data_IF_451912108283
#
_entry.id   IF_451912108283
#
_cell.length_a   1.000
_cell.length_b   1.000
_cell.length_c   1.000
_cell.angle_alpha   90.00
_cell.angle_beta   90.00
_cell.angle_gamma   90.00
#
_symmetry.space_group_name_H-M   'P 1'
#
loop_
_entity.id
_entity.type
_entity.pdbx_description
1 polymer ?
#
# COMPACT_ATOMS: atom_id res chain seq x y z
N UNK A 1 23.01 -21.35 -6.52
CA UNK A 1 23.61 -22.47 -7.85
C UNK A 1 23.66 -23.63 -6.79
N UNK A 2 22.33 -24.39 -6.80
CA UNK A 2 22.89 -26.14 -6.23
C UNK A 2 22.86 -26.73 -7.42
N UNK A 3 24.21 -27.44 -7.92
CA UNK A 3 24.23 -28.18 -8.71
C UNK A 3 23.16 -29.62 -8.12
N UNK A 4 22.41 -29.38 -9.41
CA UNK A 4 20.99 -31.04 -9.60
C UNK A 4 21.68 -31.60 -10.44
N UNK A 5 21.97 -33.12 -10.41
CA UNK A 5 22.42 -34.14 -11.31
C UNK A 5 21.25 -34.09 -12.63
N UNK A 6 22.58 -34.25 -13.73
CA UNK A 6 21.86 -33.63 -14.89
C UNK A 6 20.52 -35.09 -15.48
N UNK A 7 20.58 -35.92 -14.67
CA UNK A 7 19.24 -36.64 -14.60
C UNK A 7 17.98 -36.62 -13.94
N UNK A 8 18.25 -35.87 -12.60
CA UNK A 8 16.99 -35.22 -11.97
C UNK A 8 16.55 -34.41 -12.44
N UNK A 9 17.04 -33.01 -13.46
CA UNK A 9 16.70 -32.38 -14.07
C UNK A 9 16.06 -32.74 -15.02
N UNK A 10 15.98 -33.68 -15.93
CA UNK A 10 15.06 -34.41 -16.98
C UNK A 10 14.25 -34.84 -16.67
N UNK A 11 13.66 -35.55 -15.14
CA UNK A 11 12.37 -36.22 -14.67
C UNK A 11 11.49 -35.07 -14.18
N UNK A 12 12.56 -33.83 -13.77
CA UNK A 12 12.03 -32.60 -13.22
C UNK A 12 11.21 -31.95 -14.65
N UNK A 13 11.69 -31.79 -15.69
CA UNK A 13 11.15 -30.65 -16.66
C UNK A 13 9.95 -31.88 -17.18
N UNK A 14 9.78 -32.88 -17.38
CA UNK A 14 8.89 -33.89 -17.85
C UNK A 14 7.91 -33.81 -17.24
N UNK A 15 7.98 -33.63 -15.77
CA UNK A 15 6.25 -33.67 -14.78
C UNK A 15 6.38 -32.66 -14.08
N UNK A 16 6.53 -31.02 -14.72
CA UNK A 16 7.04 -29.72 -13.95
C UNK A 16 5.21 -29.77 -13.45
N UNK A 17 4.07 -30.16 -13.91
CA UNK A 17 3.31 -30.11 -13.72
C UNK A 17 2.27 -30.90 -12.57
N UNK A 18 3.20 -32.21 -12.60
CA UNK A 18 2.63 -32.64 -11.04
C UNK A 18 3.77 -31.93 -9.80
N UNK A 19 4.73 -31.45 -10.49
CA UNK A 19 5.69 -30.74 -9.13
C UNK A 19 5.18 -29.43 -8.50
N UNK A 20 4.46 -28.36 -9.19
CA UNK A 20 3.90 -27.60 -8.62
C UNK A 20 2.95 -27.65 -7.65
N UNK A 21 2.41 -28.21 -7.61
CA UNK A 21 1.37 -28.21 -6.55
C UNK A 21 1.76 -29.47 -5.53
N UNK A 22 3.18 -30.01 -4.87
CA UNK A 22 3.57 -30.49 -4.22
C UNK A 22 4.25 -29.68 -3.37
N UNK A 23 4.06 -30.45 -1.80
CA UNK A 23 4.66 -29.11 -0.89
C UNK A 23 6.36 -29.26 -0.39
N UNK A 24 6.83 -28.26 -1.15
CA UNK A 24 8.16 -28.02 -1.03
C UNK A 24 8.99 -28.15 0.17
N UNK A 25 9.94 -28.39 0.61
CA UNK A 25 10.73 -28.09 1.09
C UNK A 25 12.20 -27.24 1.09
N UNK A 26 11.89 -26.24 1.32
CA UNK A 26 13.15 -25.07 1.01
C UNK A 26 13.63 -25.54 2.54
N UNK A 27 14.99 -25.87 1.85
CA UNK A 27 16.28 -25.48 2.65
C UNK A 27 16.76 -24.28 2.83
N UNK A 28 17.03 -23.43 3.56
CA UNK A 28 17.82 -22.31 3.08
C UNK A 28 19.01 -22.57 4.10
N UNK A 29 20.10 -22.59 3.69
CA UNK A 29 21.27 -22.48 4.15
C UNK A 29 21.86 -21.13 3.96
N UNK A 30 22.18 -20.54 5.37
CA UNK A 30 22.61 -18.93 5.31
C UNK A 30 24.26 -19.37 5.58
N UNK A 31 24.97 -18.96 5.03
CA UNK A 31 26.56 -18.88 5.29
C UNK A 31 27.37 -17.90 5.39
N UNK A 32 27.45 -17.62 6.19
CA UNK A 32 28.66 -16.22 6.52
C UNK A 32 30.04 -16.67 5.36
N UNK A 33 30.04 -15.72 4.17
CA UNK A 33 31.69 -15.87 3.87
C UNK A 33 32.66 -15.20 4.56
N UNK A 34 32.25 -14.34 5.55
CA UNK A 34 33.36 -13.36 6.33
C UNK A 34 33.08 -14.42 7.66
N UNK A 35 34.19 -14.59 8.34
CA UNK A 35 34.50 -14.96 9.33
C UNK A 35 34.20 -14.39 10.89
N UNK A 36 34.58 -13.11 10.46
CA UNK A 36 34.40 -11.92 11.54
C UNK A 36 32.89 -11.31 11.86
N UNK A 37 31.97 -11.90 11.24
CA UNK A 37 30.32 -11.69 11.35
C UNK A 37 30.34 -11.77 12.96
N UNK A 38 29.61 -11.21 13.81
CA UNK A 38 28.72 -11.04 14.71
C UNK A 38 28.22 -12.38 15.00
N UNK A 39 28.03 -13.25 15.77
CA UNK A 39 26.77 -14.29 15.97
C UNK A 39 25.64 -13.71 15.88
N UNK A 40 25.38 -12.61 16.83
CA UNK A 40 24.23 -11.45 16.69
C UNK A 40 23.64 -11.49 15.52
N UNK A 41 24.30 -10.74 14.42
CA UNK A 41 24.04 -10.22 12.75
C UNK A 41 23.66 -11.87 12.42
N UNK A 42 24.12 -13.17 12.38
CA UNK A 42 23.63 -14.23 12.02
C UNK A 42 21.92 -14.23 12.68
N UNK A 43 21.84 -14.50 13.68
CA UNK A 43 20.78 -14.34 14.32
C UNK A 43 19.76 -13.78 13.61
N UNK A 44 19.90 -12.28 13.73
CA UNK A 44 19.13 -11.28 13.23
C UNK A 44 18.77 -11.83 11.88
N UNK A 45 19.69 -12.37 10.81
CA UNK A 45 19.71 -12.69 9.71
C UNK A 45 18.93 -14.35 9.40
N UNK A 46 18.42 -14.76 10.09
CA UNK A 46 17.89 -16.16 10.39
C UNK A 46 16.66 -15.79 10.46
N UNK A 47 16.16 -14.82 11.95
CA UNK A 47 15.01 -14.33 11.95
C UNK A 47 13.99 -13.93 10.67
N UNK A 48 14.77 -13.00 10.41
CA UNK A 48 14.52 -11.65 8.99
C UNK A 48 14.14 -12.73 7.96
N UNK A 49 14.62 -13.75 7.59
CA UNK A 49 14.30 -15.18 6.82
C UNK A 49 13.20 -15.83 6.78
N UNK A 50 13.11 -16.13 8.33
CA UNK A 50 12.07 -16.93 9.18
C UNK A 50 10.65 -16.11 9.39
N UNK A 51 10.89 -14.65 9.11
CA UNK A 51 9.76 -13.84 9.55
C UNK A 51 9.11 -13.48 7.90
N UNK A 52 9.74 -13.54 6.96
CA UNK A 52 9.57 -13.35 5.94
C UNK A 52 8.71 -14.83 5.29
N UNK A 53 9.28 -15.86 5.05
CA UNK A 53 8.77 -16.90 5.40
C UNK A 53 7.27 -17.52 5.79
N UNK A 54 7.50 -17.16 6.79
CA UNK A 54 6.26 -17.01 7.65
C UNK A 54 5.03 -16.07 7.08
N UNK A 55 5.62 -15.05 6.68
CA UNK A 55 4.88 -13.61 6.26
C UNK A 55 4.21 -13.83 4.88
N UNK A 56 4.69 -14.42 4.15
CA UNK A 56 4.74 -15.36 2.62
C UNK A 56 4.09 -16.76 2.40
N UNK A 57 3.76 -17.09 3.45
CA UNK A 57 3.23 -18.76 4.01
C UNK A 57 1.76 -19.47 2.93
N UNK A 58 1.47 -18.08 2.60
CA UNK A 58 -0.08 -18.27 1.29
C UNK A 58 0.66 -17.99 -0.14
N UNK A 59 1.75 -17.96 -0.16
CA UNK A 59 2.24 -17.61 -1.28
C UNK A 59 2.29 -16.14 -2.28
N UNK A 60 1.60 -15.30 -1.61
CA UNK A 60 1.63 -14.14 -2.05
C UNK A 60 2.23 -12.75 -1.21
N UNK A 61 3.14 -12.03 -1.96
CA UNK A 61 3.58 -10.98 -1.39
C UNK A 61 3.04 -10.07 -1.77
N UNK A 62 2.04 -9.26 -0.87
CA UNK A 62 0.67 -8.59 -0.82
C UNK A 62 1.24 -7.51 0.30
N UNK A 63 -0.18 -6.47 0.15
CA UNK A 63 -0.09 -5.63 1.34
C UNK A 63 -0.33 -6.04 2.44
N UNK A 64 -0.47 -7.13 2.90
CA UNK A 64 -1.16 -7.52 4.20
C UNK A 64 -0.06 -8.19 4.83
N UNK A 65 1.21 -8.91 3.68
CA UNK A 65 2.59 -9.29 4.03
C UNK A 65 3.30 -8.13 4.16
N UNK A 66 3.04 -7.13 3.67
CA UNK A 66 4.32 -6.27 4.13
C UNK A 66 3.68 -5.24 5.39
N UNK A 67 2.87 -5.02 5.68
CA UNK A 67 2.17 -4.59 7.34
C UNK A 67 2.42 -5.93 7.98
N UNK A 68 2.76 -6.59 8.59
CA UNK A 68 3.29 -7.59 9.27
C UNK A 68 4.87 -7.58 9.35
N UNK A 69 5.47 -7.81 7.98
CA UNK A 69 7.12 -7.37 8.09
C UNK A 69 7.08 -6.16 8.78
N UNK A 70 6.36 -4.76 8.49
CA UNK A 70 7.18 -3.64 9.17
C UNK A 70 6.73 -3.83 10.23
N UNK A 71 5.45 -4.25 11.11
CA UNK A 71 5.45 -4.67 12.35
C UNK A 71 6.25 -5.29 13.08
N UNK A 72 6.85 -6.33 12.38
CA UNK A 72 7.77 -7.45 13.05
C UNK A 72 9.51 -5.97 12.92
N UNK A 73 9.67 -5.19 12.41
CA UNK A 73 10.19 -3.85 12.28
C UNK A 73 11.36 -4.39 11.22
N UNK A 74 10.90 -4.88 10.41
CA UNK A 74 11.73 -5.35 9.06
C UNK A 74 11.71 -4.62 7.97
N UNK A 75 12.28 -3.08 8.33
CA UNK A 75 11.69 -1.77 7.73
C UNK A 75 12.59 -2.00 6.48
N UNK A 76 13.84 -2.58 6.25
CA UNK A 76 14.50 -2.34 4.80
C UNK A 76 14.15 -3.21 3.66
N UNK A 77 13.02 -4.48 3.82
CA UNK A 77 12.65 -5.41 3.27
C UNK A 77 12.22 -4.66 1.96
N UNK A 78 11.84 -3.34 2.18
CA UNK A 78 10.98 -2.35 0.88
C UNK A 78 12.16 -1.94 0.34
N UNK A 79 13.07 -1.93 0.51
CA UNK A 79 14.22 -1.54 -0.11
C UNK A 79 14.47 -2.18 -1.67
N UNK A 80 14.56 -1.46 -2.70
CA UNK A 80 14.44 -2.35 -3.87
C UNK A 80 13.09 -3.12 -4.22
N UNK A 81 12.28 -3.03 -3.81
CA UNK A 81 11.03 -3.50 -4.68
C UNK A 81 10.10 -2.33 -5.26
N UNK A 82 9.44 -2.15 -6.07
CA UNK A 82 8.85 -1.68 -7.32
C UNK A 82 7.56 -1.34 -6.45
N UNK A 83 7.33 -0.22 -6.50
CA UNK A 83 5.85 0.70 -6.64
C UNK A 83 4.86 -0.19 -7.21
N UNK A 84 3.64 -0.71 -6.75
CA UNK A 84 2.62 -1.67 -7.74
C UNK A 84 0.83 -0.52 -7.32
N UNK A 85 0.24 -1.29 -7.76
CA UNK A 85 -1.18 -1.23 -7.26
C UNK A 85 -1.46 -0.96 -6.01
N UNK A 86 -0.78 -2.18 -5.09
CA UNK A 86 -0.98 -2.44 -3.70
C UNK A 86 0.12 -1.72 -2.94
N UNK A 87 1.59 -0.95 -3.73
CA UNK A 87 2.55 -0.52 -2.79
C UNK A 87 3.15 0.44 -3.55
N UNK A 88 2.56 1.79 -2.41
CA UNK A 88 3.30 3.09 -2.85
C UNK A 88 3.87 3.74 -1.14
N UNK A 89 5.20 4.55 -1.62
CA UNK A 89 5.69 5.13 -0.33
C UNK A 89 5.74 6.73 -0.69
N UNK A 90 5.53 7.30 0.57
CA UNK A 90 6.14 8.63 0.81
C UNK A 90 7.43 8.91 1.66
N UNK A 91 8.13 9.92 1.04
CA UNK A 91 9.92 9.71 1.79
C UNK A 91 8.99 10.99 2.96
N UNK A 92 7.96 11.73 2.97
CA UNK A 92 7.99 12.40 4.36
C UNK A 92 6.50 12.13 5.02
N UNK A 93 6.35 13.06 6.12
CA UNK A 93 4.73 12.87 6.21
C UNK A 93 3.82 13.76 5.97
N UNK A 94 2.49 14.00 5.74
CA UNK A 94 1.77 14.89 5.51
C UNK A 94 1.94 15.94 6.60
N UNK A 95 1.85 17.16 6.08
CA UNK A 95 1.72 17.90 7.58
C UNK A 95 0.29 18.49 7.15
N UNK A 96 -0.58 17.68 8.13
CA UNK A 96 -1.53 18.58 8.19
C UNK A 96 -1.96 19.17 9.66
N UNK A 97 -1.19 19.86 10.72
CA UNK A 97 -1.18 20.33 11.56
C UNK A 97 -0.35 21.68 11.25
N UNK A 98 0.85 21.82 10.10
CA UNK A 98 1.97 22.63 10.03
C UNK A 98 1.83 23.02 8.21
N UNK A 99 1.62 23.90 8.27
CA UNK A 99 1.83 24.96 7.00
C UNK A 99 2.05 26.47 7.68
N UNK A 100 2.21 26.99 6.34
CA UNK A 100 2.18 28.52 6.41
C UNK A 100 1.05 29.33 6.33
N UNK A 101 -0.01 28.84 5.59
CA UNK A 101 -1.51 29.13 5.82
C UNK A 101 -2.37 27.95 5.80
N UNK A 102 -3.55 28.25 5.61
CA UNK A 102 -4.87 27.17 5.63
C UNK A 102 -4.98 26.37 4.56
N UNK A 103 -4.79 27.19 3.35
CA UNK A 103 -4.60 26.21 2.19
C UNK A 103 -3.26 25.40 1.96
N UNK A 104 -2.32 25.25 2.77
CA UNK A 104 -1.41 24.49 2.62
C UNK A 104 -1.33 23.22 3.55
N UNK A 105 -2.29 23.97 4.44
CA UNK A 105 -2.88 22.06 5.33
C UNK A 105 -3.59 21.74 4.54
N UNK A 106 -4.85 22.23 3.95
CA UNK A 106 -6.03 21.96 2.83
C UNK A 106 -5.37 21.11 2.48
N UNK A 107 -4.56 21.38 0.96
CA UNK A 107 -3.40 20.65 0.36
C UNK A 107 -2.79 19.07 0.44
N UNK A 108 -2.76 18.88 1.51
CA UNK A 108 -1.89 17.74 2.39
C UNK A 108 -2.97 16.82 2.50
N UNK A 109 -3.91 17.79 3.72
CA UNK A 109 -5.30 16.55 3.94
C UNK A 109 -5.86 16.07 2.74
N UNK A 110 -6.10 17.03 1.53
CA UNK A 110 -6.63 16.51 0.01
C UNK A 110 -6.04 15.38 -0.59
N UNK A 111 -4.16 15.79 -0.39
CA UNK A 111 -3.46 14.56 -0.73
C UNK A 111 -3.38 13.23 -0.71
N UNK A 112 -3.14 12.97 1.25
CA UNK A 112 -3.35 12.31 1.66
C UNK A 112 -4.70 11.56 1.18
N UNK A 113 -6.24 12.12 1.35
CA UNK A 113 -7.33 11.84 1.28
C UNK A 113 -7.21 11.15 -0.77
N UNK A 114 -6.90 11.63 -1.02
CA UNK A 114 -6.51 11.20 -2.80
C UNK A 114 -5.40 10.13 -3.38
N UNK A 115 -4.61 9.76 -2.32
CA UNK A 115 -3.31 8.59 -2.46
C UNK A 115 -4.23 7.37 -1.88
N UNK A 116 -5.01 7.46 -0.61
CA UNK A 116 -5.64 6.47 -0.29
C UNK A 116 -6.95 6.42 -0.48
N UNK A 117 -7.59 6.90 -1.25
CA UNK A 117 -9.25 6.87 -2.00
C UNK A 117 -8.35 6.19 -3.40
N UNK A 118 -7.41 6.54 -3.76
CA UNK A 118 -6.70 5.66 -5.09
C UNK A 118 -6.91 4.51 -4.60
N UNK A 119 -6.31 3.74 -3.65
CA UNK A 119 -6.19 2.11 -3.09
C UNK A 119 -7.75 1.42 -3.01
N UNK A 120 -8.72 2.93 -2.17
CA UNK A 120 -10.15 1.78 -1.99
C UNK A 120 -10.84 1.69 -3.29
N UNK A 121 -10.25 2.53 -4.15
CA UNK A 121 -11.05 2.35 -5.22
C UNK A 121 -10.58 0.89 -6.10
N UNK A 122 -9.24 0.21 -5.96
CA UNK A 122 -8.43 -0.98 -6.02
C UNK A 122 -9.46 -2.02 -5.97
N UNK A 123 -8.75 -3.06 -6.72
CA UNK A 123 -9.57 -4.34 -6.42
C UNK A 123 -8.67 -5.01 -5.59
N UNK A 124 -7.60 -4.96 -4.64
CA UNK A 124 -6.39 -5.60 -4.18
C UNK A 124 -6.82 -4.63 -2.35
N UNK A 125 -6.43 -5.49 -1.50
CA UNK A 125 -5.24 -4.75 -0.08
C UNK A 125 -3.96 -4.13 -0.64
N UNK A 126 -4.13 -2.94 -0.27
CA UNK A 126 -2.60 -1.96 -0.44
C UNK A 126 -2.55 -1.59 0.95
N UNK A 127 -1.19 -1.15 0.68
CA UNK A 127 -0.40 -0.05 2.11
C UNK A 127 0.37 1.28 1.17
N UNK A 128 0.46 2.25 2.15
CA UNK A 128 0.97 3.43 1.54
C UNK A 128 1.93 3.74 2.73
N UNK A 129 3.25 3.07 2.73
CA UNK A 129 4.54 3.55 3.40
C UNK A 129 4.92 5.11 3.62
N UNK A 130 5.48 5.60 4.84
CA UNK A 130 5.90 6.96 4.95
C UNK A 130 7.31 6.79 5.46
N UNK A 131 8.12 7.15 5.39
CA UNK A 131 9.53 6.90 5.12
C UNK A 131 11.00 6.57 4.74
N UNK A 132 9.95 6.33 3.29
CA UNK A 132 11.02 5.75 2.25
C UNK A 132 11.20 6.55 1.14
N UNK A 133 12.43 6.40 0.64
CA UNK A 133 12.31 7.28 -0.89
C UNK A 133 12.00 6.41 -1.88
N UNK A 134 11.74 7.15 -2.89
CA UNK A 134 11.92 6.16 -4.37
C UNK A 134 12.82 7.22 -5.08
N UNK A 135 13.14 5.96 -6.48
CA UNK A 135 13.81 6.48 -7.46
C UNK A 135 13.40 6.10 -8.79
N UNK A 136 13.77 6.60 -9.62
CA UNK A 136 13.16 6.29 -11.20
C UNK A 136 14.26 5.13 -11.56
N UNK A 137 14.20 3.84 -12.17
CA UNK A 137 14.33 2.47 -12.48
C UNK A 137 14.22 2.53 -13.94
N UNK A 138 14.59 3.14 -15.09
CA UNK A 138 13.74 2.76 -16.36
C UNK A 138 12.44 3.38 -16.35
N UNK A 139 11.23 2.62 -16.36
CA UNK A 139 9.99 3.27 -16.65
C UNK A 139 9.42 2.79 -15.52
N UNK A 140 9.67 2.79 -14.34
CA UNK A 140 9.59 1.99 -12.67
C UNK A 140 10.00 2.62 -11.91
N UNK A 141 9.62 2.98 -11.08
CA UNK A 141 9.67 3.78 -10.03
C UNK A 141 10.27 2.58 -8.61
N UNK A 142 11.66 2.32 -8.18
CA UNK A 142 11.72 1.43 -7.06
C UNK A 142 12.32 2.40 -5.87
N UNK A 143 11.74 1.87 -4.84
CA UNK A 143 12.01 1.93 -3.36
C UNK A 143 13.48 2.24 -3.33
N UNK A 144 14.02 3.59 -2.97
CA UNK A 144 15.71 3.48 -3.12
C UNK A 144 16.31 3.16 -1.67
N UNK A 145 15.95 3.35 -0.64
CA UNK A 145 16.61 3.63 0.44
C UNK A 145 15.02 3.93 1.55
N UNK A 146 15.21 3.82 3.04
CA UNK A 146 14.86 4.12 4.10
C UNK A 146 15.05 5.32 4.06
N UNK A 147 14.14 6.35 4.55
CA UNK A 147 14.09 8.00 5.15
C UNK A 147 13.43 7.85 6.36
N UNK A 148 14.03 7.73 7.58
CA UNK A 148 13.26 7.58 8.76
C UNK A 148 12.24 9.42 9.21
N UNK A 149 10.70 8.73 9.81
CA UNK A 149 10.47 9.87 9.90
C UNK A 149 10.27 9.96 11.49
N UNK A 150 10.45 11.47 12.10
CA UNK A 150 10.61 11.45 13.40
C UNK A 150 9.16 11.32 13.92
N UNK A 151 9.14 10.26 15.09
CA UNK A 151 7.96 9.77 15.17
C UNK A 151 6.84 10.88 16.14
N UNK A 152 7.17 11.66 16.91
CA UNK A 152 7.08 12.66 18.02
C UNK A 152 6.04 13.41 16.78
N UNK A 153 5.93 13.71 15.34
CA UNK A 153 5.15 14.06 14.82
C UNK A 153 4.17 13.46 13.56
N UNK A 154 4.16 12.03 14.05
CA UNK A 154 3.05 11.60 13.40
C UNK A 154 1.70 10.80 14.24
N UNK A 155 0.55 11.72 13.85
CA UNK A 155 -0.88 11.34 14.66
C UNK A 155 -1.73 10.46 13.98
N UNK A 156 -1.71 8.87 14.54
CA UNK A 156 -2.53 8.14 13.56
C UNK A 156 -3.88 8.53 13.46
N UNK A 157 -4.65 9.10 14.80
CA UNK A 157 -5.97 9.21 14.91
C UNK A 157 -5.71 10.75 14.15
N UNK A 158 -5.31 11.35 13.66
CA UNK A 158 -5.60 12.94 13.06
C UNK A 158 -5.40 12.28 11.90
N UNK A 159 -4.68 11.63 11.73
CA UNK A 159 -4.74 10.63 9.81
C UNK A 159 -6.15 10.27 9.25
N UNK A 160 -6.58 9.66 10.26
CA UNK A 160 -8.05 8.95 10.58
C UNK A 160 -9.14 9.84 10.63
N UNK A 161 -8.90 10.65 11.12
CA UNK A 161 -10.00 11.96 11.54
C UNK A 161 -10.18 12.37 9.91
N UNK A 162 -8.47 12.90 9.54
CA UNK A 162 -8.78 13.57 8.42
C UNK A 162 -9.25 12.47 6.82
N UNK A 163 -9.11 11.64 6.62
CA UNK A 163 -9.73 10.54 5.94
C UNK A 163 -10.78 10.27 5.99
N UNK A 164 -11.56 10.74 7.22
CA UNK A 164 -13.29 10.10 7.51
C UNK A 164 -13.77 11.53 7.20
N UNK A 165 -13.17 12.63 6.81
CA UNK A 165 -14.03 13.84 6.82
C UNK A 165 -13.58 14.23 5.40
N UNK A 166 -12.61 13.30 4.42
CA UNK A 166 -12.66 14.18 3.25
C UNK A 166 -12.90 12.70 2.25
N UNK A 167 -13.19 11.61 2.78
CA UNK A 167 -13.31 10.40 2.37
C UNK A 167 -15.05 9.97 2.33
N UNK A 168 -15.47 9.84 1.05
CA UNK A 168 -16.80 9.31 1.02
C UNK A 168 -16.95 8.22 0.39
N UNK A 169 -17.56 7.38 0.64
CA UNK A 169 -18.50 6.54 1.88
C UNK A 169 -17.08 6.50 2.60
N UNK A 170 -17.28 6.15 4.18
CA UNK A 170 -16.01 6.08 4.76
C UNK A 170 -15.50 4.82 4.79
N UNK A 171 -14.19 4.46 4.70
CA UNK A 171 -13.02 3.27 4.48
C UNK A 171 -13.74 2.13 5.76
N UNK A 172 -13.91 1.32 5.50
CA UNK A 172 -13.88 -0.05 6.49
C UNK A 172 -12.41 -0.71 6.28
N UNK A 173 -12.00 -0.61 7.63
CA UNK A 173 -11.00 -1.86 8.22
C UNK A 173 -9.37 -0.95 8.05
N UNK A 174 -9.96 0.09 7.52
CA UNK A 174 -8.43 0.78 7.72
C UNK A 174 -7.58 1.32 8.88
N UNK A 175 -6.40 0.53 8.36
CA UNK A 175 -5.49 0.87 9.79
C UNK A 175 -4.15 2.00 9.51
N UNK A 176 -4.03 2.16 10.36
CA UNK A 176 -2.86 4.00 10.31
C UNK A 176 -2.22 3.11 12.03
N UNK A 177 -0.80 2.78 11.33
CA UNK A 177 0.02 2.52 12.40
C UNK A 177 1.57 3.31 12.65
N UNK A 178 2.42 3.10 13.30
CA UNK A 178 3.63 3.56 13.27
C UNK A 178 4.61 2.38 13.52
N UNK A 179 6.03 2.21 13.38
CA UNK A 179 6.96 1.43 13.47
C UNK A 179 8.20 2.13 13.82
N UNK A 180 8.38 2.16 15.03
CA UNK A 180 10.12 2.45 15.74
C UNK A 180 11.38 1.68 15.26
N UNK A 181 11.88 2.49 14.86
CA UNK A 181 13.41 1.56 14.73
C UNK A 181 14.70 2.07 15.32
N UNK A 182 14.42 3.32 15.65
CA UNK A 182 15.56 3.98 16.45
C UNK A 182 14.96 5.04 17.25
N UNK A 183 15.69 5.68 17.90
CA UNK A 183 15.33 6.54 19.50
C UNK A 183 14.72 7.82 18.86
N UNK A 184 13.16 7.87 18.85
CA UNK A 184 12.20 8.53 18.14
C UNK A 184 12.09 8.53 16.96
N UNK A 185 12.62 7.89 16.45
CA UNK A 185 12.47 7.74 14.82
C UNK A 185 11.81 6.20 14.08
N UNK A 186 11.33 6.68 13.11
CA UNK A 186 10.45 5.08 12.52
C UNK A 186 10.00 5.86 11.36
N UNK A 187 9.17 4.86 10.47
CA UNK A 187 7.90 4.80 9.70
C UNK A 187 6.92 4.83 10.14
N UNK A 188 5.91 5.06 9.31
CA UNK A 188 4.35 4.92 9.65
C UNK A 188 3.73 4.57 8.19
N UNK A 189 2.75 3.94 8.38
CA UNK A 189 2.32 3.51 7.19
C UNK A 189 0.86 3.05 7.17
N UNK A 190 0.16 3.43 6.19
CA UNK A 190 -1.79 2.94 6.13
C UNK A 190 -1.90 2.03 5.12
N UNK A 191 -2.41 0.95 5.88
CA UNK A 191 -3.14 -0.43 5.51
C UNK A 191 -4.39 0.16 4.88
N UNK A 192 -5.01 -0.08 3.59
CA UNK A 192 -6.45 0.17 2.93
C UNK A 192 -6.94 -1.28 2.50
N UNK A 193 -7.28 -2.14 3.21
CA UNK A 193 -7.90 -2.97 2.49
C UNK A 193 -8.82 -2.95 1.70
N UNK A 194 -8.65 -4.35 0.59
CA UNK A 194 -10.04 -4.00 -0.47
C UNK A 194 -11.76 -3.73 0.07
N UNK A 195 -11.66 -2.62 -0.83
CA UNK A 195 -12.82 -2.44 -0.10
C UNK A 195 -14.45 -3.07 -0.67
N UNK A 196 -15.84 -3.16 -0.49
CA UNK A 196 -16.80 -3.98 -0.47
C UNK A 196 -16.70 -2.92 -2.26
N UNK A 197 -17.26 -3.48 -3.27
CA UNK A 197 -17.52 -3.53 -4.51
C UNK A 197 -18.57 -2.61 -4.73
N UNK A 198 -19.90 -2.91 -3.90
CA UNK A 198 -20.78 -1.86 -3.65
C UNK A 198 -20.84 -0.48 -3.13
N UNK A 199 -19.96 -0.50 -2.46
CA UNK A 199 -19.34 0.93 -2.01
C UNK A 199 -18.58 1.71 -3.23
N UNK A 200 -18.16 1.03 -3.99
CA UNK A 200 -17.24 2.02 -4.64
C UNK A 200 -18.01 2.78 -6.21
N UNK A 201 -17.76 3.95 -6.65
CA UNK A 201 -16.60 4.58 -6.53
C UNK A 201 -16.29 5.74 -4.84
N UNK A 202 -15.34 5.53 -4.44
CA UNK A 202 -14.90 6.21 -2.99
C UNK A 202 -14.29 7.73 -3.86
N UNK A 203 -15.05 8.83 -3.11
CA UNK A 203 -14.73 9.74 -3.61
C UNK A 203 -13.82 10.95 -2.73
N UNK A 204 -13.20 12.05 -3.24
CA UNK A 204 -12.60 12.51 -2.06
C UNK A 204 -13.18 14.23 -2.24
N UNK A 205 -13.37 15.03 -1.00
CA UNK A 205 -13.67 15.98 -0.39
C UNK A 205 -12.80 17.11 -1.00
N UNK A 206 -13.01 18.05 -1.58
CA UNK A 206 -11.81 19.27 -2.25
C UNK A 206 -11.30 18.65 -3.32
N UNK A 207 -10.90 19.40 -4.30
CA UNK A 207 -9.78 19.31 -5.38
C UNK A 207 -9.01 20.19 -5.30
N UNK A 208 -7.48 19.86 -5.52
CA UNK A 208 -5.90 20.72 -5.84
C UNK A 208 -6.25 21.11 -7.32
N UNK A 209 -6.79 22.90 -7.64
CA UNK A 209 -6.77 22.65 -9.25
C UNK A 209 -6.04 24.24 -9.12
N UNK A 210 -4.77 24.16 -10.03
CA UNK A 210 -4.16 25.35 -10.40
C UNK A 210 -3.14 25.85 -8.96
N UNK A 211 -2.81 24.81 -8.23
CA UNK A 211 -2.12 25.30 -7.09
C UNK A 211 -3.02 26.12 -6.06
N UNK A 212 -4.19 26.26 -6.19
CA UNK A 212 -5.47 26.45 -5.00
C UNK A 212 -6.56 25.24 -4.47
N UNK A 213 -6.86 25.35 -3.55
CA UNK A 213 -7.43 24.33 -2.96
C UNK A 213 -9.31 24.75 -3.13
N UNK A 214 -9.73 24.02 -3.87
CA UNK A 214 -11.08 24.34 -3.95
C UNK A 214 -12.25 23.39 -3.41
N UNK A 215 -12.92 23.52 -2.11
CA UNK A 215 -13.77 22.96 -1.56
C UNK A 215 -14.66 22.39 -1.71
N UNK A 216 -15.81 22.93 -3.51
CA UNK A 216 -17.02 22.30 -3.57
C UNK A 216 -16.75 21.78 -4.83
N UNK A 217 -15.77 21.42 -4.88
CA UNK A 217 -15.11 19.86 -5.92
C UNK A 217 -14.89 18.49 -5.41
N UNK A 218 -15.48 17.64 -5.46
CA UNK A 218 -14.96 15.88 -4.96
C UNK A 218 -14.09 15.53 -6.75
N UNK A 219 -13.55 14.74 -6.20
CA UNK A 219 -12.60 13.90 -6.90
C UNK A 219 -12.56 12.69 -6.78
N UNK A 220 -12.84 12.13 -8.00
CA UNK A 220 -12.92 10.06 -8.33
C UNK A 220 -11.55 9.73 -8.69
N UNK A 221 -10.63 9.44 -8.17
CA UNK A 221 -9.41 8.84 -7.86
C UNK A 221 -9.53 7.57 -8.64
N UNK A 222 -8.86 6.69 -9.72
CA UNK A 222 -8.80 5.58 -9.92
C UNK A 222 -7.79 5.42 -10.36
N UNK A 223 -6.38 4.58 -10.05
CA UNK A 223 -5.49 4.09 -10.78
C UNK A 223 -5.72 3.16 -11.69
N UNK A 224 -4.72 4.00 -13.17
CA UNK A 224 -4.89 2.95 -14.68
C UNK A 224 -3.25 2.95 -14.81
N UNK A 225 -2.92 1.79 -14.69
CA UNK A 225 -1.13 1.89 -14.69
C UNK A 225 -0.16 2.89 -13.43
N UNK A 226 0.69 3.96 -14.01
CA UNK A 226 1.57 4.92 -13.17
C UNK A 226 -0.04 6.01 -12.90
N UNK A 227 -0.67 6.14 -13.91
CA UNK A 227 -1.46 7.38 -13.41
C UNK A 227 -2.87 7.11 -13.15
N UNK A 228 -3.37 8.74 -12.71
CA UNK A 228 -5.08 8.95 -11.80
C UNK A 228 -6.11 9.05 -13.00
N UNK A 229 -6.63 8.60 -13.36
CA UNK A 229 -7.74 9.11 -14.13
C UNK A 229 -9.10 9.22 -13.15
N UNK A 230 -9.13 11.10 -13.81
CA UNK A 230 -10.31 11.48 -13.63
C UNK A 230 -12.00 10.72 -13.95
N UNK A 231 -12.90 10.35 -13.04
CA UNK A 231 -14.13 10.06 -14.18
C UNK A 231 -14.62 11.35 -14.13
N UNK A 232 -15.24 10.62 -15.81
CA UNK A 232 -15.39 11.78 -16.82
C UNK A 232 -17.00 12.61 -16.12
N UNK A 233 -17.52 13.76 -16.51
CA UNK A 233 -19.03 14.05 -16.06
C UNK A 233 -19.68 13.42 -16.75
N UNK A 234 -19.85 12.22 -17.71
CA UNK A 234 -20.66 11.54 -18.45
C UNK A 234 -21.15 10.04 -17.49
N UNK A 235 -19.50 9.68 -16.84
CA UNK A 235 -19.69 8.55 -15.88
C UNK A 235 -20.44 8.95 -14.76
N UNK A 236 -20.55 10.15 -14.36
CA UNK A 236 -21.14 10.24 -13.05
C UNK A 236 -22.27 10.68 -13.68
N UNK A 237 -22.82 11.18 -14.58
CA UNK A 237 -24.08 11.24 -14.99
C UNK A 237 -24.98 10.40 -15.18
N UNK A 238 -23.98 9.14 -15.87
CA UNK A 238 -24.32 7.35 -15.88
C UNK A 238 -25.15 6.77 -14.78
N UNK A 239 -24.14 6.94 -13.41
CA UNK A 239 -24.59 6.68 -12.56
C UNK A 239 -25.57 7.11 -11.90
N UNK A 240 -25.73 8.42 -11.61
CA UNK A 240 -26.84 9.37 -10.84
C UNK A 240 -28.24 8.47 -11.87
N UNK A 241 -28.24 8.73 -13.17
CA UNK A 241 -29.57 8.10 -13.79
C UNK A 241 -30.08 7.09 -13.60
N UNK A 242 -28.87 5.56 -13.69
CA UNK A 242 -29.31 4.47 -13.37
C UNK A 242 -29.94 3.98 -12.20
N UNK A 243 -29.06 4.81 -10.89
CA UNK A 243 -29.54 4.90 -9.27
C UNK A 243 -31.29 5.44 -9.58
N UNK A 244 -31.54 6.59 -10.06
CA UNK A 244 -32.99 6.92 -10.21
C UNK A 244 -33.76 6.40 -10.73
N UNK A 245 -33.60 5.67 -12.04
CA UNK A 245 -34.37 5.07 -12.42
C UNK A 245 -34.83 3.61 -11.77
N UNK A 246 -33.78 2.47 -11.13
CA UNK A 246 -33.76 1.96 -10.05
C UNK A 246 -34.47 2.19 -8.94
N UNK A 247 -34.22 3.20 -8.24
CA UNK A 247 -35.09 3.67 -7.22
C UNK A 247 -36.63 3.94 -7.66
N UNK A 248 -37.25 4.84 -8.66
CA UNK A 248 -38.37 4.76 -9.33
C UNK A 248 -39.10 3.03 -9.31
N UNK A 249 -38.24 2.38 -9.94
CA UNK A 249 -38.73 0.75 -9.78
C UNK A 249 -39.42 0.50 -8.76
N UNK A 250 -38.49 0.19 -8.09
CA UNK A 250 -38.43 -0.17 -6.23
C UNK A 250 -39.84 0.63 -5.75
N UNK A 251 -40.32 1.41 -6.18
CA UNK A 251 -41.33 2.79 -5.56
C UNK A 251 -43.06 2.20 -6.38
N UNK A 252 -41.96 1.38 -7.30
CA UNK A 252 -43.61 1.14 -8.19
C UNK A 252 -44.18 -0.49 -8.09
N UNK A 253 -43.10 -0.67 -7.52
CA UNK A 253 -43.25 -2.13 -7.16
C UNK A 253 -43.90 -2.37 -5.62
N UNK A 254 -43.82 -1.69 -5.28
CA UNK A 254 -44.00 -1.55 -3.47
C UNK A 254 -45.51 -0.88 -3.49
N UNK A 255 -46.25 -0.60 -4.40
CA UNK A 255 -47.72 0.05 -4.66
C UNK A 255 -48.35 -1.53 -5.04
#
# INVERSE_FOLDING_TARGET
MLYLDPDERIEIDENSDFYDDMPHFVNTCIESIDPDVPARRLIECGRAVHDYLAAIRSGEFGAKTIVELLRAGHVDLLVGQVESSFLEVKSMLYNLDVGPSKTAKDRHKIELAQDVARFANGETDAVLAIGYKEAKVGERTEISSVAPIKLARFNAAQYQAVLDERIVPPLVGLVVEQVEIGDGVGIAFIFVPRQPEEMQPYLVHGAIIGGGVEGKFFSIVQRRGEGSINITAAQIHTYITAGRAFLRQQQRGAE
#
